data_IF_083435219244
#
_entry.id   IF_083435219244
#
_cell.length_a   1.000
_cell.length_b   1.000
_cell.length_c   1.000
_cell.angle_alpha   90.00
_cell.angle_beta   90.00
_cell.angle_gamma   90.00
#
_symmetry.space_group_name_H-M   'P 1'
#
loop_
_entity.id
_entity.type
_entity.pdbx_description
1 polymer ?
#
# COMPACT_ATOMS: atom_id res chain seq x y z
N UNK A 1 29.25 -50.19 26.92
CA UNK A 1 29.29 -49.97 25.46
C UNK A 1 28.26 -49.07 25.44
N UNK A 2 28.45 -47.61 25.74
CA UNK A 2 27.21 -46.70 25.13
C UNK A 2 27.04 -47.02 23.24
N UNK A 3 25.74 -46.90 22.99
CA UNK A 3 25.78 -46.78 21.48
C UNK A 3 25.83 -45.45 21.09
N UNK A 4 26.35 -45.12 20.32
CA UNK A 4 26.22 -43.82 19.48
C UNK A 4 24.67 -43.15 19.39
N UNK A 5 24.36 -42.71 19.73
CA UNK A 5 23.31 -41.90 19.13
C UNK A 5 24.03 -41.02 17.71
N UNK A 6 23.84 -41.50 16.53
CA UNK A 6 23.92 -41.30 14.96
C UNK A 6 22.71 -39.82 15.26
N UNK A 7 23.06 -38.75 15.82
CA UNK A 7 22.43 -37.46 15.25
C UNK A 7 22.31 -37.45 14.02
N UNK A 8 21.09 -38.06 13.69
CA UNK A 8 20.77 -37.56 11.78
C UNK A 8 21.17 -36.04 11.57
N UNK A 9 21.63 -35.92 10.47
CA UNK A 9 22.21 -34.62 9.75
C UNK A 9 21.00 -34.23 9.40
N UNK A 10 20.16 -32.83 9.53
CA UNK A 10 19.18 -32.47 8.81
C UNK A 10 19.07 -31.92 7.45
N UNK A 11 21.16 -31.20 7.16
CA UNK A 11 21.36 -31.25 6.27
C UNK A 11 21.24 -32.61 4.70
N UNK A 12 20.81 -33.69 5.75
CA UNK A 12 20.81 -35.35 4.52
C UNK A 12 19.40 -35.38 4.43
N UNK A 13 18.64 -34.65 5.08
CA UNK A 13 17.16 -35.00 5.12
C UNK A 13 16.49 -34.95 3.26
N UNK A 14 15.72 -35.73 2.95
CA UNK A 14 15.31 -36.24 1.51
C UNK A 14 14.39 -34.89 1.13
N UNK A 15 14.47 -34.05 0.21
CA UNK A 15 14.05 -33.13 -0.60
C UNK A 15 12.68 -33.25 -0.23
N UNK A 16 11.42 -34.45 -0.73
CA UNK A 16 10.71 -34.93 -0.20
C UNK A 16 10.05 -34.51 1.44
N UNK A 17 10.98 -34.73 2.12
CA UNK A 17 10.07 -34.60 3.37
C UNK A 17 10.53 -33.08 3.85
N UNK A 18 11.66 -32.58 3.03
CA UNK A 18 12.04 -31.13 3.35
C UNK A 18 10.32 -30.10 2.84
N UNK A 19 10.40 -30.52 1.26
CA UNK A 19 8.69 -30.18 1.22
C UNK A 19 7.49 -30.28 1.73
N UNK A 20 7.67 -31.27 2.36
CA UNK A 20 6.51 -32.13 3.13
C UNK A 20 6.39 -31.20 4.39
N UNK A 21 7.07 -31.02 5.33
CA UNK A 21 7.28 -30.10 6.45
C UNK A 21 7.07 -28.82 5.94
N UNK A 22 7.50 -28.13 4.85
CA UNK A 22 7.20 -26.67 4.32
C UNK A 22 5.81 -26.38 4.37
N UNK A 23 5.34 -27.41 3.88
CA UNK A 23 3.26 -27.31 3.84
C UNK A 23 2.46 -27.10 5.34
N UNK A 24 3.58 -27.87 6.38
CA UNK A 24 2.58 -27.43 7.22
C UNK A 24 3.11 -25.93 8.01
N UNK A 25 3.91 -25.39 7.73
CA UNK A 25 4.69 -23.96 8.09
C UNK A 25 2.99 -23.23 7.85
N UNK A 26 2.85 -22.81 8.66
CA UNK A 26 1.80 -21.41 8.43
C UNK A 26 2.22 -19.95 8.91
N UNK A 27 3.49 -19.63 9.21
CA UNK A 27 3.61 -18.41 9.63
C UNK A 27 5.06 -17.84 8.62
N UNK A 28 4.41 -16.98 8.10
CA UNK A 28 5.50 -16.52 7.24
C UNK A 28 6.84 -15.93 7.24
N UNK A 29 7.00 -15.87 8.95
CA UNK A 29 8.67 -15.81 8.96
C UNK A 29 8.99 -16.87 9.03
N UNK A 30 9.00 -17.88 9.61
CA UNK A 30 8.92 -19.40 9.77
C UNK A 30 9.20 -20.02 8.28
N UNK A 31 8.34 -19.57 7.63
CA UNK A 31 8.52 -20.15 6.16
C UNK A 31 9.89 -19.86 5.61
N UNK A 32 9.99 -18.32 5.71
CA UNK A 32 11.25 -17.72 5.39
C UNK A 32 12.39 -18.09 5.20
N UNK A 33 12.22 -18.26 6.73
CA UNK A 33 13.78 -18.80 7.49
C UNK A 33 13.65 -20.10 7.39
N UNK A 34 12.81 -21.22 7.27
CA UNK A 34 13.04 -22.47 6.30
C UNK A 34 13.46 -22.36 5.29
N UNK A 35 13.25 -21.62 4.32
CA UNK A 35 13.89 -21.22 2.86
C UNK A 35 15.39 -20.74 3.27
N UNK A 36 15.80 -20.17 4.33
CA UNK A 36 17.02 -19.45 4.45
C UNK A 36 18.28 -20.40 4.91
N UNK A 37 17.83 -21.52 5.30
CA UNK A 37 18.75 -22.80 6.18
C UNK A 37 19.81 -23.07 5.05
N UNK A 38 19.56 -23.11 4.06
CA UNK A 38 20.66 -23.73 3.34
C UNK A 38 20.03 -24.03 1.27
N UNK A 39 20.97 -24.04 0.78
CA UNK A 39 20.61 -23.90 -0.64
C UNK A 39 19.67 -25.22 -1.10
N UNK A 40 20.05 -26.23 -0.55
CA UNK A 40 19.17 -27.71 -1.09
C UNK A 40 17.53 -27.34 -0.19
N UNK A 41 17.59 -26.86 1.03
CA UNK A 41 16.15 -26.38 1.71
C UNK A 41 15.45 -25.59 0.89
N UNK A 42 16.11 -23.93 0.57
CA UNK A 42 15.55 -23.14 -0.53
C UNK A 42 15.04 -23.82 -2.15
N UNK A 43 15.90 -24.40 -2.55
CA UNK A 43 15.24 -25.73 -3.45
C UNK A 43 14.41 -26.43 -3.35
N UNK A 44 14.46 -27.38 -2.31
CA UNK A 44 13.22 -28.22 -2.01
C UNK A 44 12.12 -27.31 -1.92
N UNK A 45 11.84 -26.12 -1.96
CA UNK A 45 10.65 -25.48 -1.03
C UNK A 45 10.33 -24.15 -2.30
N UNK A 46 8.83 -24.35 -2.55
CA UNK A 46 8.67 -23.19 -3.46
C UNK A 46 8.95 -21.65 -3.02
N UNK A 47 9.14 -21.06 -4.21
CA UNK A 47 9.46 -19.49 -3.57
C UNK A 47 8.46 -18.70 -3.48
N UNK A 48 6.81 -19.34 -3.81
CA UNK A 48 5.30 -18.71 -3.54
C UNK A 48 4.61 -20.03 -2.98
N UNK A 49 4.64 -20.44 -1.56
CA UNK A 49 3.81 -21.03 -1.31
C UNK A 49 2.33 -20.78 -0.93
N UNK A 50 1.19 -21.56 -1.72
CA UNK A 50 -0.24 -21.09 -1.99
C UNK A 50 -0.77 -21.88 -0.33
N UNK A 51 -0.06 -22.55 0.37
CA UNK A 51 -1.20 -23.01 1.27
C UNK A 51 -0.45 -21.94 2.53
N UNK A 52 0.46 -20.61 2.43
CA UNK A 52 0.43 -19.81 3.20
C UNK A 52 -0.79 -19.36 3.72
N UNK A 53 -1.76 -18.72 4.64
CA UNK A 53 -2.50 -18.08 4.91
C UNK A 53 -2.03 -16.62 5.23
N UNK A 54 -3.18 -15.67 4.53
CA UNK A 54 -3.02 -14.42 4.42
C UNK A 54 -2.28 -14.41 5.98
N UNK A 55 -1.54 -13.02 6.20
CA UNK A 55 -0.87 -12.69 7.76
C UNK A 55 -1.40 -11.25 8.20
N UNK A 56 -1.03 -10.67 9.24
CA UNK A 56 -1.47 -9.46 9.79
C UNK A 56 -0.32 -8.27 8.48
N UNK A 57 -1.00 -7.51 8.29
CA UNK A 57 0.13 -6.33 7.73
C UNK A 57 0.85 -6.11 8.59
N UNK A 58 2.44 -5.57 7.72
CA UNK A 58 3.32 -5.06 8.14
C UNK A 58 3.10 -3.75 7.56
N UNK A 59 3.62 -3.09 8.72
CA UNK A 59 4.19 -1.34 8.43
C UNK A 59 5.47 -1.48 7.97
N UNK A 60 5.64 -1.23 6.68
CA UNK A 60 6.61 -0.93 6.16
C UNK A 60 7.43 0.71 6.61
N UNK A 61 8.45 0.50 7.51
CA UNK A 61 9.11 1.72 8.07
C UNK A 61 10.50 2.16 7.02
N UNK A 62 10.57 3.15 6.02
CA UNK A 62 11.64 3.47 5.05
C UNK A 62 12.30 3.95 6.36
N UNK A 63 13.63 3.95 6.26
CA UNK A 63 14.92 4.38 7.23
C UNK A 63 15.09 5.70 7.49
N UNK A 64 14.72 6.41 8.92
CA UNK A 64 14.91 7.78 9.40
C UNK A 64 16.89 7.33 9.09
N UNK A 65 17.38 8.73 9.44
CA UNK A 65 18.60 8.90 9.21
C UNK A 65 19.13 8.76 10.39
N UNK A 66 19.62 7.38 11.39
CA UNK A 66 20.64 7.26 12.59
C UNK A 66 22.04 7.40 11.54
N UNK A 67 22.69 8.94 11.95
CA UNK A 67 23.91 9.50 11.80
C UNK A 67 24.82 8.85 12.40
N UNK A 68 25.55 7.30 11.27
CA UNK A 68 26.54 6.45 11.79
C UNK A 68 27.49 7.30 10.67
N UNK A 69 27.99 8.14 11.31
CA UNK A 69 29.36 8.98 9.99
C UNK A 69 30.38 8.23 9.72
N UNK A 70 30.44 6.95 9.57
CA UNK A 70 31.10 5.49 9.31
C UNK A 70 31.35 4.83 7.99
N UNK A 71 30.05 4.80 7.48
CA UNK A 71 29.67 4.09 6.13
C UNK A 71 29.91 4.89 4.90
N UNK A 72 31.13 4.82 4.07
CA UNK A 72 31.19 5.19 2.97
C UNK A 72 30.27 5.17 1.99
N UNK A 73 29.32 4.40 1.78
CA UNK A 73 27.90 4.19 0.92
C UNK A 73 26.38 3.70 2.06
N UNK A 74 25.30 4.45 2.19
CA UNK A 74 24.60 4.13 2.51
C UNK A 74 23.73 3.04 2.14
N UNK A 75 23.81 1.93 3.16
CA UNK A 75 22.79 0.88 2.75
C UNK A 75 21.63 0.94 2.71
N UNK A 76 20.56 1.12 2.19
CA UNK A 76 19.13 1.53 2.23
C UNK A 76 18.63 0.37 2.32
N UNK A 77 18.16 0.19 3.60
CA UNK A 77 17.36 -1.01 3.78
C UNK A 77 15.83 -0.83 3.86
N UNK A 78 14.54 -1.83 3.58
CA UNK A 78 13.39 -1.29 4.06
C UNK A 78 13.21 -2.16 5.52
N UNK A 79 12.46 -1.78 6.58
CA UNK A 79 12.25 -2.44 8.03
C UNK A 79 10.64 -2.67 7.56
N UNK A 80 10.51 -3.88 8.21
CA UNK A 80 8.95 -3.90 8.55
C UNK A 80 8.70 -4.23 9.86
N UNK A 81 7.30 -3.47 10.89
CA UNK A 81 7.19 -3.81 12.03
C UNK A 81 6.28 -4.96 11.93
N UNK A 82 6.29 -5.65 12.60
CA UNK A 82 5.65 -6.75 12.62
C UNK A 82 4.88 -6.37 14.33
N UNK A 83 3.29 -6.04 13.72
CA UNK A 83 2.63 -5.40 14.99
C UNK A 83 2.15 -6.89 16.18
N UNK A 84 2.51 -7.75 16.52
CA UNK A 84 2.47 -8.70 16.87
C UNK A 84 3.15 -8.65 18.07
N UNK A 85 4.48 -8.60 17.75
CA UNK A 85 5.79 -8.47 19.21
C UNK A 85 6.33 -7.13 18.86
N UNK A 86 6.08 -6.18 18.21
CA UNK A 86 6.55 -4.71 17.77
C UNK A 86 8.37 -5.00 17.26
N UNK A 87 8.04 -5.83 17.38
CA UNK A 87 9.91 -6.34 16.61
C UNK A 87 10.18 -5.49 15.37
N UNK A 88 11.10 -4.90 15.18
CA UNK A 88 11.37 -4.41 13.52
C UNK A 88 12.61 -5.46 12.90
N UNK A 89 12.19 -5.86 11.89
CA UNK A 89 12.86 -6.67 10.55
C UNK A 89 13.27 -6.01 9.50
N UNK A 90 14.66 -6.35 9.50
CA UNK A 90 15.31 -5.39 8.12
C UNK A 90 15.33 -5.90 7.22
N UNK A 91 14.96 -5.86 5.51
CA UNK A 91 14.88 -6.61 5.08
C UNK A 91 15.98 -5.86 4.14
N UNK A 92 16.93 -6.42 3.82
CA UNK A 92 18.39 -5.81 3.09
C UNK A 92 17.55 -6.16 1.70
N UNK A 93 17.54 -4.72 0.33
CA UNK A 93 17.28 -5.30 -1.05
C UNK A 93 18.01 -5.08 -1.77
N UNK A 94 18.26 -6.05 -2.82
CA UNK A 94 19.02 -5.55 -3.66
C UNK A 94 19.18 -4.15 -4.28
N UNK A 95 17.98 -3.57 -4.13
CA UNK A 95 17.78 -2.37 -4.89
C UNK A 95 18.17 -1.32 -3.83
N UNK A 96 19.08 -0.14 -4.36
CA UNK A 96 19.30 1.15 -3.21
C UNK A 96 17.60 1.61 -2.94
N UNK A 97 17.44 1.63 -2.30
CA UNK A 97 16.10 2.52 -1.92
C UNK A 97 16.81 3.67 -1.37
N UNK A 98 16.72 4.41 -2.33
CA UNK A 98 17.15 6.07 -2.20
C UNK A 98 16.28 7.13 -1.59
N UNK A 99 16.85 7.97 -0.48
CA UNK A 99 16.21 8.44 0.03
C UNK A 99 14.79 9.28 -0.72
N UNK A 100 14.55 9.43 -2.08
CA UNK A 100 13.70 10.34 -2.55
C UNK A 100 11.91 9.04 -3.35
N UNK A 101 12.28 7.75 -3.29
CA UNK A 101 11.52 6.49 -3.35
C UNK A 101 10.38 7.01 -2.99
N UNK A 102 8.88 6.94 -3.65
CA UNK A 102 7.90 7.12 -2.68
C UNK A 102 7.05 5.65 -3.04
N UNK A 103 6.58 5.14 -2.21
CA UNK A 103 5.63 4.31 -2.22
C UNK A 103 4.47 4.32 -2.61
N UNK A 104 3.42 4.45 -3.50
CA UNK A 104 2.52 4.96 -3.67
C UNK A 104 1.40 3.98 -4.11
N UNK A 105 1.38 2.59 -3.75
CA UNK A 105 0.34 1.83 -3.36
C UNK A 105 0.72 0.41 -2.74
N UNK A 106 0.31 -0.28 -2.38
CA UNK A 106 0.10 -1.84 -1.62
C UNK A 106 -0.99 -2.71 -2.06
N UNK A 107 -0.46 -3.53 -2.58
CA UNK A 107 -1.75 -4.56 -3.23
C UNK A 107 -0.87 -6.05 -3.40
N UNK A 108 -2.11 -6.92 -3.01
CA UNK A 108 -1.18 -8.17 -2.56
C UNK A 108 0.00 -9.16 -2.23
N UNK A 109 0.67 -7.73 -1.68
CA UNK A 109 1.83 -8.32 -1.09
C UNK A 109 3.21 -7.55 -2.22
N UNK A 110 2.25 -6.64 -3.22
CA UNK A 110 3.62 -5.87 -3.82
C UNK A 110 3.64 -4.37 -3.45
N UNK A 111 4.47 -3.34 -3.57
CA UNK A 111 4.52 -2.83 -3.42
C UNK A 111 4.75 -1.76 -4.65
N UNK A 112 3.97 -0.94 -5.00
CA UNK A 112 4.47 0.29 -6.24
C UNK A 112 5.40 1.26 -5.85
N UNK A 113 6.51 1.30 -6.49
CA UNK A 113 7.27 2.18 -6.38
C UNK A 113 7.55 3.50 -7.02
N UNK A 114 7.82 4.63 -7.12
CA UNK A 114 8.38 5.49 -8.12
C UNK A 114 9.61 6.00 -7.81
N UNK A 115 10.65 5.96 -8.58
CA UNK A 115 12.21 6.27 -8.54
C UNK A 115 12.04 7.82 -8.89
N UNK A 116 13.26 8.52 -8.51
CA UNK A 116 13.84 9.52 -9.12
C UNK A 116 13.69 9.43 -10.53
N UNK A 117 13.46 8.68 -11.44
CA UNK A 117 13.62 8.85 -13.07
C UNK A 117 12.24 8.81 -13.22
N UNK A 118 11.36 8.70 -14.28
CA UNK A 118 9.96 8.69 -14.82
C UNK A 118 9.62 7.14 -14.45
N UNK A 119 10.66 6.36 -13.68
CA UNK A 119 10.61 4.51 -13.86
C UNK A 119 9.17 4.51 -12.68
N UNK A 120 8.42 3.93 -12.77
CA UNK A 120 7.38 3.02 -11.99
C UNK A 120 7.31 1.38 -12.07
N UNK A 121 7.11 1.05 -11.02
CA UNK A 121 7.11 -0.19 -10.52
C UNK A 121 6.63 -1.20 -9.87
N UNK A 122 6.11 -2.26 -9.71
CA UNK A 122 5.74 -3.22 -8.94
C UNK A 122 7.03 -4.03 -8.20
N UNK A 123 7.17 -4.18 -6.60
CA UNK A 123 8.49 -4.81 -6.22
C UNK A 123 7.45 -5.44 -4.91
N UNK A 124 8.07 -7.24 -4.85
CA UNK A 124 7.40 -8.01 -4.03
C UNK A 124 8.83 -8.00 -2.55
N UNK A 125 8.88 -7.30 -1.64
CA UNK A 125 9.77 -7.39 -0.86
C UNK A 125 10.24 -9.00 -0.27
N UNK A 126 9.33 -10.14 -0.29
CA UNK A 126 9.68 -11.34 -0.04
C UNK A 126 10.22 -12.13 -0.63
N UNK A 127 9.63 -12.24 -2.40
CA UNK A 127 10.58 -12.83 -3.11
C UNK A 127 11.57 -12.17 -4.05
N UNK A 128 11.81 -10.50 -3.80
CA UNK A 128 12.84 -9.90 -4.30
C UNK A 128 12.29 -9.56 -5.97
N UNK A 129 11.26 -9.85 -6.75
CA UNK A 129 10.82 -9.71 -7.84
C UNK A 129 10.47 -8.28 -7.79
N UNK A 130 10.72 -7.89 -9.48
CA UNK A 130 10.47 -6.26 -10.22
C UNK A 130 9.86 -6.36 -11.13
N UNK A 131 8.48 -5.85 -11.37
CA UNK A 131 7.89 -5.76 -12.78
C UNK A 131 7.66 -4.61 -12.93
N UNK A 132 7.92 -3.81 -13.97
CA UNK A 132 7.72 -2.45 -14.63
C UNK A 132 6.62 -2.09 -15.13
N UNK A 133 6.07 -1.00 -14.73
CA UNK A 133 5.01 -0.60 -15.04
C UNK A 133 5.24 0.66 -16.13
N UNK A 134 4.49 1.38 -16.92
CA UNK A 134 4.38 2.47 -17.79
C UNK A 134 4.88 3.39 -17.09
N UNK A 135 5.77 4.07 -17.77
CA UNK A 135 6.32 5.34 -17.36
C UNK A 135 5.84 6.45 -17.11
N UNK A 136 5.58 7.18 -15.51
CA UNK A 136 5.29 8.86 -15.83
C UNK A 136 5.02 9.61 -16.91
N UNK A 137 6.49 9.71 -17.58
CA UNK A 137 6.32 10.10 -18.76
C UNK A 137 5.53 9.87 -20.04
N UNK A 138 4.50 8.09 -19.91
CA UNK A 138 3.85 7.97 -20.83
C UNK A 138 2.24 8.11 -20.22
N UNK A 139 1.82 9.16 -19.04
CA UNK A 139 0.54 9.78 -18.98
C UNK A 139 0.05 10.34 -20.41
N UNK A 140 -0.96 10.22 -20.18
CA UNK A 140 -1.84 11.07 -21.38
C UNK A 140 -1.95 12.19 -21.43
N UNK A 141 -1.61 13.70 -20.10
CA UNK A 141 -1.13 14.63 -20.57
C UNK A 141 0.02 15.02 -20.67
N UNK A 142 1.22 13.68 -20.68
CA UNK A 142 2.57 14.46 -20.61
C UNK A 142 2.75 14.45 -22.46
N UNK A 143 2.86 16.07 -23.07
CA UNK A 143 3.56 15.88 -24.35
C UNK A 143 4.80 16.27 -23.87
N UNK A 144 5.53 16.19 -23.40
CA UNK A 144 6.90 15.93 -23.44
C UNK A 144 7.72 15.83 -22.25
N UNK A 145 8.77 15.09 -22.05
CA UNK A 145 9.40 14.69 -21.19
C UNK A 145 10.96 15.02 -22.01
N UNK A 146 11.73 15.67 -21.17
CA UNK A 146 13.25 15.66 -21.19
C UNK A 146 14.35 16.08 -20.31
N UNK A 147 14.95 15.59 -20.11
CA UNK A 147 16.35 15.16 -18.80
C UNK A 147 16.82 16.66 -18.55
N UNK A 148 17.22 17.06 -20.14
CA UNK A 148 17.53 18.47 -20.47
C UNK A 148 17.35 19.63 -19.46
N UNK A 149 16.15 19.12 -19.48
CA UNK A 149 14.97 20.79 -18.70
C UNK A 149 14.52 20.73 -17.47
N UNK A 150 16.35 20.96 -16.66
CA UNK A 150 16.56 20.82 -15.36
C UNK A 150 15.25 21.56 -14.25
N UNK A 151 14.07 20.97 -13.42
CA UNK A 151 13.01 21.66 -13.06
C UNK A 151 11.96 22.08 -13.63
N UNK A 152 11.74 21.78 -15.04
CA UNK A 152 10.57 21.41 -16.17
C UNK A 152 10.50 20.29 -16.92
N UNK A 153 10.96 19.34 -16.38
CA UNK A 153 11.17 18.41 -17.14
C UNK A 153 10.37 17.41 -18.29
N UNK A 154 9.32 17.81 -17.53
CA UNK A 154 7.69 17.70 -18.02
C UNK A 154 7.07 18.82 -18.46
N UNK A 155 6.54 18.59 -19.61
CA UNK A 155 5.28 19.23 -20.44
C UNK A 155 3.86 18.90 -20.23
N UNK A 156 3.06 19.27 -19.25
CA UNK A 156 1.66 18.53 -19.60
C UNK A 156 0.50 19.40 -20.05
N UNK A 157 0.01 18.89 -20.96
CA UNK A 157 -1.79 19.69 -21.74
C UNK A 157 -2.46 18.96 -20.94
N UNK A 158 -3.24 20.10 -19.74
CA UNK A 158 -4.25 19.63 -19.41
C UNK A 158 -5.37 20.31 -19.73
N UNK A 159 -5.68 20.85 -20.23
CA UNK A 159 -6.69 21.71 -21.21
C UNK A 159 -6.26 22.64 -22.89
N UNK A 160 -7.38 22.76 -23.80
CA UNK A 160 -6.76 23.35 -24.49
C UNK A 160 -6.37 24.65 -24.30
N UNK A 161 -5.85 25.09 -23.67
CA UNK A 161 -5.24 26.53 -23.34
C UNK A 161 -4.24 26.42 -22.04
N UNK A 162 -4.33 25.44 -21.21
CA UNK A 162 -3.74 25.56 -19.74
C UNK A 162 -2.53 24.30 -20.21
N UNK A 163 -1.12 24.60 -20.24
CA UNK A 163 0.33 24.13 -20.32
C UNK A 163 0.65 24.36 -18.97
N UNK A 164 1.07 23.34 -18.39
CA UNK A 164 2.24 23.46 -16.44
C UNK A 164 3.51 22.60 -17.19
N UNK A 165 4.28 23.18 -16.65
CA UNK A 165 5.71 22.47 -16.62
C UNK A 165 5.74 22.33 -14.74
N UNK A 166 6.54 20.42 -15.28
CA UNK A 166 6.58 20.21 -14.04
C UNK A 166 8.18 19.48 -13.86
N UNK A 167 8.83 19.52 -12.30
CA UNK A 167 10.02 18.57 -12.63
C UNK A 167 9.78 17.40 -12.19
N UNK A 168 10.62 16.37 -11.89
CA UNK A 168 10.91 14.75 -11.36
C UNK A 168 10.16 14.56 -9.76
N UNK A 169 10.19 15.73 -9.14
CA UNK A 169 9.84 15.49 -7.44
C UNK A 169 7.96 15.91 -7.75
N UNK A 170 7.88 16.90 -8.52
CA UNK A 170 6.49 17.79 -9.06
C UNK A 170 5.39 16.42 -9.79
N UNK A 171 6.37 15.63 -10.42
CA UNK A 171 5.36 15.07 -11.56
C UNK A 171 4.80 13.75 -10.26
N UNK A 172 6.06 13.02 -9.41
CA UNK A 172 5.88 11.60 -8.38
C UNK A 172 5.03 12.29 -6.99
N UNK A 173 4.59 13.92 -7.45
CA UNK A 173 3.60 13.93 -6.54
C UNK A 173 2.55 14.29 -7.26
N UNK A 174 2.51 14.08 -7.71
CA UNK A 174 1.30 14.48 -9.33
C UNK A 174 0.34 12.99 -8.73
N UNK A 175 1.13 11.90 -8.89
CA UNK A 175 0.19 10.68 -8.54
C UNK A 175 0.20 10.54 -6.78
N UNK A 176 -0.97 10.24 -6.89
CA UNK A 176 -1.56 10.24 -5.36
C UNK A 176 -1.75 9.01 -5.12
N UNK A 177 -2.53 7.52 -5.59
CA UNK A 177 -2.34 6.38 -5.22
C UNK A 177 -2.28 5.52 -6.57
N UNK A 178 -1.88 4.11 -6.26
CA UNK A 178 -1.53 3.01 -7.33
C UNK A 178 -2.04 1.73 -6.96
N UNK A 179 -3.31 1.43 -7.09
CA UNK A 179 -3.72 -0.30 -7.21
C UNK A 179 -3.72 -1.17 -8.02
N UNK A 180 -3.76 -2.61 -7.68
CA UNK A 180 -3.33 -3.24 -8.88
C UNK A 180 -5.05 -4.23 -8.50
N UNK A 181 -5.61 -4.94 -9.76
CA UNK A 181 -6.40 -5.85 -9.82
C UNK A 181 -6.14 -7.10 -8.87
N UNK A 182 -4.87 -7.95 -9.32
CA UNK A 182 -4.28 -8.99 -8.56
C UNK A 182 -3.19 -8.95 -8.63
N UNK A 183 -2.50 -10.26 -7.26
CA UNK A 183 -1.25 -10.78 -7.16
C UNK A 183 -0.15 -11.03 -8.77
N UNK A 184 0.47 -9.56 -9.42
CA UNK A 184 1.52 -9.98 -10.40
C UNK A 184 1.97 -11.37 -10.38
N UNK A 185 2.01 -12.05 -8.83
CA UNK A 185 2.75 -13.63 -9.48
C UNK A 185 1.69 -14.61 -9.77
N UNK A 186 0.44 -14.18 -9.10
CA UNK A 186 -0.87 -14.97 -9.50
C UNK A 186 -1.40 -14.93 -10.97
N UNK A 187 -1.85 -13.43 -11.28
CA UNK A 187 -2.12 -13.18 -12.45
C UNK A 187 -1.22 -12.08 -13.26
N UNK A 188 -0.79 -13.02 -14.69
CA UNK A 188 0.39 -12.24 -15.19
C UNK A 188 -0.43 -11.05 -15.98
N UNK A 189 -1.69 -10.65 -15.84
CA UNK A 189 -2.57 -10.17 -16.62
C UNK A 189 -2.90 -8.88 -16.10
N UNK A 190 -2.63 -8.68 -14.46
CA UNK A 190 -3.26 -8.14 -13.74
C UNK A 190 -3.02 -6.43 -14.43
N UNK A 191 -5.01 -5.43 -13.53
CA UNK A 191 -4.60 -4.06 -14.43
C UNK A 191 -3.71 -3.14 -12.98
N UNK A 192 -3.30 -2.43 -13.76
CA UNK A 192 -2.76 -1.02 -12.53
C UNK A 192 -4.06 0.01 -12.67
N UNK A 193 -4.29 0.58 -12.06
CA UNK A 193 -4.85 1.88 -11.65
C UNK A 193 -4.16 3.11 -10.89
N UNK A 194 -4.46 3.85 -11.65
CA UNK A 194 -3.60 5.23 -10.35
C UNK A 194 -4.67 6.78 -10.45
N UNK A 195 -4.52 6.65 -9.31
CA UNK A 195 -5.25 8.44 -9.29
C UNK A 195 -4.36 9.46 -9.72
N UNK A 196 -4.54 10.61 -10.19
CA UNK A 196 -3.15 11.72 -10.51
C UNK A 196 -4.49 13.17 -9.40
N UNK A 197 -3.56 13.19 -9.32
CA UNK A 197 -4.32 14.56 -7.85
C UNK A 197 -4.19 15.88 -8.77
N UNK A 198 -3.65 16.55 -9.72
CA UNK A 198 -3.93 17.96 -10.23
C UNK A 198 -4.71 17.83 -11.42
N UNK A 199 -5.02 16.66 -12.23
CA UNK A 199 -6.52 16.68 -12.83
C UNK A 199 -7.67 16.10 -12.25
N UNK A 200 -7.60 15.43 -11.39
CA UNK A 200 -8.68 14.47 -10.76
C UNK A 200 -8.74 12.77 -11.30
N UNK A 201 -8.09 12.96 -12.35
CA UNK A 201 -8.62 11.62 -13.46
C UNK A 201 -8.17 10.45 -12.29
N UNK A 202 -8.43 9.58 -13.04
CA UNK A 202 -8.64 7.52 -12.80
C UNK A 202 -7.56 7.77 -14.17
N UNK A 203 -6.54 6.85 -14.55
CA UNK A 203 -5.22 6.25 -15.35
C UNK A 203 -5.18 4.75 -15.37
N UNK A 204 -5.46 3.98 -16.16
CA UNK A 204 -4.96 2.42 -15.99
C UNK A 204 -4.44 1.80 -17.18
N UNK A 205 -3.74 0.64 -16.67
CA UNK A 205 -2.86 0.11 -17.60
C UNK A 205 -2.65 -1.57 -17.32
N UNK A 206 -2.92 -2.11 -18.43
CA UNK A 206 -2.57 -3.84 -18.14
C UNK A 206 -1.36 -4.12 -18.53
N UNK A 207 -1.22 -4.92 -17.72
CA UNK A 207 0.42 -5.85 -17.31
C UNK A 207 1.08 -5.91 -19.08
N UNK A 208 2.03 -5.49 -19.49
CA UNK A 208 3.41 -5.26 -20.26
C UNK A 208 2.95 -4.64 -21.79
N UNK A 209 1.82 -3.66 -21.00
CA UNK A 209 1.41 -2.20 -22.04
C UNK A 209 2.62 -1.08 -21.30
N UNK A 210 2.77 -0.46 -22.54
CA UNK A 210 4.02 0.71 -22.28
C UNK A 210 3.11 2.07 -21.66
N UNK A 211 2.21 2.84 -22.05
CA UNK A 211 1.15 3.89 -22.09
C UNK A 211 -0.24 3.49 -20.77
N UNK A 212 -0.29 4.79 -20.19
CA UNK A 212 -1.68 4.63 -19.38
C UNK A 212 -2.85 5.37 -20.47
N UNK A 213 -4.03 4.71 -19.72
CA UNK A 213 -4.96 5.39 -20.49
C UNK A 213 -6.06 5.79 -19.61
N UNK A 214 -6.53 6.88 -19.84
CA UNK A 214 -7.95 7.76 -18.99
C UNK A 214 -8.86 6.42 -19.16
N UNK A 215 -9.19 6.87 -17.68
CA UNK A 215 -10.78 5.69 -17.86
C UNK A 215 -11.69 7.40 -17.78
N UNK A 216 -12.78 7.55 -18.61
CA UNK A 216 -13.44 8.90 -18.95
C UNK A 216 -15.06 8.54 -18.03
N UNK A 217 -14.85 9.79 -17.92
CA UNK A 217 -16.29 10.28 -17.83
C UNK A 217 -15.85 10.37 -15.68
N UNK A 218 -14.93 10.14 -15.03
CA UNK A 218 -15.02 10.14 -13.40
C UNK A 218 -13.78 11.21 -12.96
N UNK A 219 -13.98 12.14 -13.94
CA UNK A 219 -12.53 13.27 -13.53
C UNK A 219 -12.67 14.00 -12.22
N UNK A 220 -13.69 13.40 -11.01
CA UNK A 220 -14.02 14.06 -9.90
C UNK A 220 -13.76 12.66 -8.68
N UNK A 221 -13.87 11.60 -9.22
CA UNK A 221 -13.53 10.30 -8.39
C UNK A 221 -12.34 9.94 -7.95
N UNK A 222 -11.40 10.88 -7.31
CA UNK A 222 -9.87 10.74 -7.10
C UNK A 222 -9.64 10.59 -5.32
N UNK A 223 -10.64 11.06 -5.13
CA UNK A 223 -10.60 10.47 -3.17
C UNK A 223 -9.89 9.56 -3.08
N UNK A 224 -10.52 8.12 -3.70
CA UNK A 224 -10.04 6.90 -3.37
C UNK A 224 -10.08 5.96 -4.44
N UNK A 225 -9.32 4.85 -4.57
CA UNK A 225 -9.55 3.93 -5.48
C UNK A 225 -9.38 2.51 -5.34
N UNK A 226 -10.25 1.23 -5.33
CA UNK A 226 -10.44 -0.01 -5.14
C UNK A 226 -10.19 -0.97 -6.24
N UNK A 227 -9.74 -1.66 -5.88
CA UNK A 227 -10.84 -3.00 -6.99
C UNK A 227 -11.57 -4.09 -5.90
N UNK A 228 -12.56 -4.56 -6.57
CA UNK A 228 -13.74 -5.25 -5.76
C UNK A 228 -14.24 -6.13 -6.65
N UNK A 229 -14.11 -7.66 -6.89
CA UNK A 229 -14.39 -8.18 -7.46
C UNK A 229 -14.21 -8.26 -9.24
N UNK A 230 -13.20 -7.97 -9.28
CA UNK A 230 -12.44 -7.36 -10.90
C UNK A 230 -12.76 -6.48 -11.06
N UNK A 231 -14.25 -5.34 -10.91
CA UNK A 231 -14.29 -4.00 -10.94
C UNK A 231 -13.85 -2.96 -10.41
N UNK A 232 -13.00 -1.51 -10.51
CA UNK A 232 -12.76 -0.84 -10.33
C UNK A 232 -13.67 0.19 -9.40
N UNK A 233 -13.84 0.89 -8.34
CA UNK A 233 -14.66 1.73 -7.53
C UNK A 233 -13.44 2.81 -7.40
N UNK A 234 -14.25 3.69 -7.76
CA UNK A 234 -13.51 4.94 -7.36
C UNK A 234 -14.65 6.05 -6.62
N UNK A 235 -14.16 6.60 -5.32
CA UNK A 235 -14.76 7.27 -4.38
C UNK A 235 -14.54 9.10 -5.15
N UNK A 236 -15.33 9.41 -4.34
CA UNK A 236 -15.20 11.26 -4.72
C UNK A 236 -15.74 11.58 -3.27
N UNK A 237 -14.80 13.00 -2.90
CA UNK A 237 -14.80 13.64 -2.00
C UNK A 237 -16.22 13.81 -1.51
N UNK A 238 -17.19 13.71 -2.18
CA UNK A 238 -19.24 13.21 -1.58
C UNK A 238 -19.36 12.21 -1.20
N UNK A 239 -18.34 11.57 -1.45
CA UNK A 239 -18.74 9.59 -0.89
C UNK A 239 -19.76 8.99 -1.87
N UNK A 240 -20.27 9.99 -2.99
CA UNK A 240 -20.40 8.99 -5.04
C UNK A 240 -19.29 8.08 -5.01
N UNK A 241 -19.74 7.12 -5.61
CA UNK A 241 -18.87 6.08 -5.98
C UNK A 241 -19.00 5.70 -7.35
N UNK A 242 -18.40 5.85 -8.57
CA UNK A 242 -18.18 5.19 -9.62
C UNK A 242 -17.58 4.11 -10.05
N UNK A 243 -18.33 2.77 -10.32
CA UNK A 243 -18.29 1.49 -10.51
C UNK A 243 -17.20 1.26 -12.12
N UNK A 244 -16.11 1.06 -12.44
CA UNK A 244 -15.87 1.07 -13.70
C UNK A 244 -15.45 -0.20 -14.03
N UNK A 245 -15.35 -0.96 -15.00
CA UNK A 245 -14.88 -1.74 -15.67
C UNK A 245 -13.92 -1.21 -17.12
N UNK A 246 -12.61 -1.85 -16.64
CA UNK A 246 -11.65 -1.46 -16.99
C UNK A 246 -10.60 -3.02 -18.57
N UNK A 247 -11.50 -4.13 -17.71
CA UNK A 247 -10.79 -5.27 -18.46
C UNK A 247 -11.82 -5.20 -19.58
N UNK A 248 -13.19 -5.43 -19.70
CA UNK A 248 -14.33 -5.72 -20.45
C UNK A 248 -13.90 -5.11 -21.81
N UNK A 249 -14.50 -5.26 -22.92
CA UNK A 249 -14.13 -4.70 -24.16
C UNK A 249 -14.20 -3.36 -24.64
N UNK A 250 -15.12 -2.47 -23.51
CA UNK A 250 -15.74 -1.29 -23.58
C UNK A 250 -14.98 -0.56 -22.40
N UNK A 251 -13.55 -0.28 -22.09
CA UNK A 251 -13.56 0.50 -20.35
C UNK A 251 -13.87 1.76 -20.29
N UNK A 252 -14.78 1.14 -19.21
CA UNK A 252 -15.46 2.89 -19.03
C UNK A 252 -16.22 2.59 -17.98
N UNK A 253 -17.08 3.63 -17.42
CA UNK A 253 -18.08 3.88 -16.12
C UNK A 253 -19.18 2.34 -16.32
N UNK A 254 -19.44 1.75 -15.74
CA UNK A 254 -20.56 1.14 -15.49
C UNK A 254 -22.18 1.71 -14.72
N UNK A 255 -21.32 2.17 -13.45
CA UNK A 255 -22.51 2.90 -13.05
C UNK A 255 -21.83 3.78 -11.78
N UNK A 256 -22.77 5.00 -11.70
CA UNK A 256 -22.73 6.12 -11.18
C UNK A 256 -23.48 5.55 -9.46
N UNK A 257 -22.81 5.78 -8.38
CA UNK A 257 -23.70 5.83 -6.88
C UNK A 257 -23.68 7.08 -6.10
N UNK A 258 -24.95 7.84 -6.42
CA UNK A 258 -24.88 8.83 -5.48
C UNK A 258 -25.55 8.60 -4.49
N UNK A 259 -24.33 7.84 -3.38
CA UNK A 259 -24.46 7.26 -2.16
C UNK A 259 -25.07 8.46 -0.81
N UNK A 260 -26.60 8.66 -0.65
CA UNK A 260 -26.87 9.59 0.36
C UNK A 260 -25.98 8.90 1.56
N UNK A 261 -25.83 10.20 2.76
CA UNK A 261 -25.33 9.95 4.33
C UNK A 261 -23.87 10.19 4.34
N UNK A 262 -23.09 10.07 3.55
CA UNK A 262 -21.79 10.64 3.50
C UNK A 262 -20.90 12.16 3.89
N UNK A 263 -22.04 12.64 4.00
CA UNK A 263 -21.73 14.19 3.96
C UNK A 263 -22.21 14.42 5.50
N UNK A 264 -21.05 14.33 6.15
CA UNK A 264 -20.68 15.38 7.77
C UNK A 264 -19.33 16.06 7.56
N UNK A 265 -18.85 16.28 6.32
CA UNK A 265 -17.42 16.63 6.33
C UNK A 265 -16.66 15.59 6.82
N UNK A 266 -15.38 15.38 6.45
CA UNK A 266 -14.59 14.76 6.22
C UNK A 266 -13.20 15.01 5.63
N UNK A 267 -11.90 15.29 6.25
CA UNK A 267 -10.83 15.68 5.04
C UNK A 267 -9.99 14.70 4.71
N UNK A 268 -10.11 13.30 4.95
CA UNK A 268 -9.89 12.16 4.26
C UNK A 268 -10.77 10.66 4.00
N UNK A 269 -11.24 10.33 3.20
CA UNK A 269 -11.85 8.85 2.99
C UNK A 269 -11.07 7.79 1.62
N UNK A 270 -11.92 6.82 2.59
CA UNK A 270 -11.05 5.50 2.02
C UNK A 270 -12.08 4.49 1.96
N UNK A 271 -11.82 3.86 0.70
CA UNK A 271 -12.67 2.79 0.90
C UNK A 271 -12.10 1.35 1.38
N UNK A 272 -12.81 0.33 2.06
CA UNK A 272 -12.78 -0.75 2.59
C UNK A 272 -13.33 -1.96 2.40
N UNK A 273 -13.32 -2.83 1.58
CA UNK A 273 -13.98 -4.27 1.16
C UNK A 273 -13.38 -4.98 2.64
N UNK A 274 -14.68 -5.50 3.09
CA UNK A 274 -14.91 -6.51 4.63
C UNK A 274 -16.02 -7.26 4.07
N UNK A 275 -15.75 -8.79 4.35
CA UNK A 275 -16.64 -9.25 4.29
C UNK A 275 -17.77 -9.66 3.12
N UNK A 276 -17.48 -8.67 1.64
CA UNK A 276 -18.31 -8.84 0.62
C UNK A 276 -18.58 -7.81 0.71
N UNK A 277 -18.96 -6.40 1.86
CA UNK A 277 -19.65 -5.02 2.06
C UNK A 277 -18.47 -4.03 1.63
N UNK A 278 -18.75 -3.26 1.01
CA UNK A 278 -18.22 -1.87 1.15
C UNK A 278 -18.46 -0.83 2.29
N UNK A 279 -17.15 -0.38 2.63
CA UNK A 279 -17.22 0.37 3.83
C UNK A 279 -16.57 1.59 3.77
N UNK A 280 -16.84 2.93 4.10
CA UNK A 280 -16.53 4.00 3.64
C UNK A 280 -15.76 4.16 5.08
N UNK A 281 -14.67 4.82 5.56
CA UNK A 281 -14.12 5.31 6.61
C UNK A 281 -13.58 6.31 6.34
N UNK A 282 -14.19 7.56 7.19
CA UNK A 282 -13.80 8.92 7.26
C UNK A 282 -13.18 9.45 8.16
N UNK A 283 -11.51 9.80 8.16
CA UNK A 283 -10.65 10.55 8.75
C UNK A 283 -10.92 12.10 9.01
N UNK A 284 -11.05 12.35 10.07
CA UNK A 284 -11.01 13.83 10.84
C UNK A 284 -9.87 13.87 11.48
N UNK A 285 -9.29 15.31 10.83
CA UNK A 285 -8.09 15.97 11.68
C UNK A 285 -8.54 17.40 12.37
N UNK A 286 -7.68 17.57 13.35
CA UNK A 286 -8.01 18.69 14.13
C UNK A 286 -6.16 19.35 13.83
N UNK A 287 -5.96 20.62 14.04
CA UNK A 287 -4.48 21.67 13.57
C UNK A 287 -3.84 20.88 14.71
N UNK A 288 -2.69 20.70 15.10
CA UNK A 288 -1.86 19.59 15.90
C UNK A 288 -1.37 21.00 16.82
N UNK A 289 -0.67 21.13 17.90
CA UNK A 289 -0.41 22.18 19.03
C UNK A 289 1.11 22.28 18.68
N UNK A 290 1.89 22.08 17.54
CA UNK A 290 3.23 22.69 17.06
C UNK A 290 2.27 23.29 15.17
N UNK A 291 2.05 24.56 15.40
CA UNK A 291 1.47 24.94 14.00
C UNK A 291 2.80 24.31 13.41
N UNK A 292 1.37 23.67 11.87
CA UNK A 292 1.82 22.80 10.63
C UNK A 292 1.81 21.29 10.60
N UNK A 293 1.01 20.75 11.58
CA UNK A 293 1.18 19.20 12.04
C UNK A 293 -0.50 18.80 11.98
N UNK A 294 -1.28 17.99 11.35
CA UNK A 294 -2.79 17.73 11.34
C UNK A 294 -2.10 16.46 12.44
N UNK A 295 -3.42 16.23 12.87
CA UNK A 295 -3.55 15.08 14.10
C UNK A 295 -4.94 14.92 14.01
N UNK A 296 -4.39 13.08 14.25
CA UNK A 296 -6.25 12.42 13.87
C UNK A 296 -7.19 12.96 15.05
N UNK A 297 -8.06 13.23 15.23
CA UNK A 297 -9.09 13.59 15.95
C UNK A 297 -10.16 12.40 16.04
N UNK A 298 -10.43 11.48 15.15
CA UNK A 298 -11.26 10.49 15.09
C UNK A 298 -11.54 10.11 13.74
N UNK A 299 -12.75 8.93 13.78
CA UNK A 299 -12.86 8.34 12.49
C UNK A 299 -14.37 7.79 12.53
N UNK A 300 -14.84 8.15 11.43
CA UNK A 300 -15.98 7.39 11.33
C UNK A 300 -16.23 6.22 9.91
N UNK A 301 -16.97 5.37 10.14
CA UNK A 301 -17.38 3.88 9.80
C UNK A 301 -18.33 4.01 8.97
N UNK A 302 -19.08 3.91 7.49
CA UNK A 302 -20.20 2.95 7.12
C UNK A 302 -20.23 2.08 6.51
N UNK A 303 -21.23 1.73 6.07
CA UNK A 303 -21.33 0.85 5.65
C UNK A 303 -22.40 0.52 3.95
N UNK A 304 -21.92 0.69 2.77
CA UNK A 304 -22.84 0.76 1.99
C UNK A 304 -24.04 -0.20 2.13
N UNK A 305 -25.29 0.05 1.54
CA UNK A 305 -26.71 -0.63 2.04
C UNK A 305 -26.85 -1.29 1.16
N UNK A 306 -27.97 -2.47 1.22
CA UNK A 306 -28.05 -3.57 0.03
C UNK A 306 -28.40 -2.85 -1.35
N UNK A 307 -29.13 -1.96 -0.94
CA UNK A 307 -29.50 -1.23 -2.22
C UNK A 307 -28.30 -0.55 -2.89
N UNK A 308 -27.18 -0.22 -2.31
CA UNK A 308 -26.18 0.82 -2.87
C UNK A 308 -26.00 1.86 -2.99
N UNK A 309 -27.52 2.38 -2.58
CA UNK A 309 -27.64 4.16 -2.81
C UNK A 309 -27.38 4.93 -1.20
N UNK A 310 -27.22 4.22 -0.02
CA UNK A 310 -26.65 5.02 0.95
C UNK A 310 -26.05 4.46 2.04
N UNK A 311 -25.37 5.14 2.81
CA UNK A 311 -24.09 5.18 3.59
C UNK A 311 -24.81 4.98 4.93
N UNK A 312 -24.68 3.78 5.56
CA UNK A 312 -25.35 3.66 7.01
C UNK A 312 -24.06 3.01 7.83
N UNK A 313 -24.39 4.27 9.03
CA UNK A 313 -23.36 4.57 10.06
C UNK A 313 -23.34 3.12 10.52
N UNK A 314 -21.69 2.70 11.08
CA UNK A 314 -21.49 1.45 11.63
C UNK A 314 -20.78 1.76 13.01
N UNK A 315 -21.20 1.33 13.84
CA UNK A 315 -20.67 1.76 15.59
C UNK A 315 -20.36 0.93 16.19
N UNK A 316 -20.13 -0.66 15.31
CA UNK A 316 -19.45 -1.75 15.73
C UNK A 316 -19.64 -3.03 14.93
N UNK A 317 -17.98 -2.84 14.45
CA UNK A 317 -17.04 -3.95 13.57
C UNK A 317 -16.73 -5.22 14.01
N UNK A 318 -17.62 -5.63 14.76
CA UNK A 318 -17.48 -6.75 16.00
C UNK A 318 -15.87 -7.31 15.95
N UNK A 319 -15.35 -8.37 15.49
CA UNK A 319 -14.04 -9.15 14.85
C UNK A 319 -13.48 -8.13 13.89
N UNK A 320 -13.76 -7.15 13.14
CA UNK A 320 -13.06 -7.02 12.12
C UNK A 320 -12.07 -5.71 12.44
N UNK A 321 -10.92 -5.59 12.10
CA UNK A 321 -9.86 -4.96 12.29
C UNK A 321 -9.83 -4.18 10.88
N UNK A 322 -9.67 -3.15 10.75
CA UNK A 322 -9.20 -2.09 10.17
C UNK A 322 -8.04 -1.50 9.31
N UNK A 323 -7.20 -1.52 8.53
CA UNK A 323 -6.25 -0.63 8.52
C UNK A 323 -5.84 0.03 7.36
N UNK A 324 -6.09 1.53 7.21
CA UNK A 324 -6.22 2.27 6.21
C UNK A 324 -5.11 3.01 6.84
N UNK A 325 -4.38 3.65 5.24
CA UNK A 325 -3.57 5.04 4.65
C UNK A 325 -3.38 5.44 3.32
N UNK A 326 -2.32 6.59 3.38
CA UNK A 326 -2.70 6.98 1.93
C UNK A 326 -2.35 5.94 0.65
N UNK A 327 -1.27 4.69 1.02
CA UNK A 327 -1.40 3.69 0.25
C UNK A 327 -1.97 2.58 -0.27
N UNK A 328 -2.75 1.92 1.13
CA UNK A 328 -3.71 0.90 0.67
C UNK A 328 -4.46 1.50 2.16
N UNK A 329 -6.09 0.23 1.53
CA UNK A 329 -6.64 0.17 2.83
C UNK A 329 -7.32 -1.24 2.89
N UNK A 330 -7.35 -1.64 3.74
CA UNK A 330 -7.84 -3.50 3.75
C UNK A 330 -8.68 -3.56 5.57
N UNK A 331 -9.29 -4.46 5.25
CA UNK A 331 -9.80 -5.21 6.45
C UNK A 331 -9.59 -6.85 6.70
N UNK A 332 -9.61 -7.20 7.92
CA UNK A 332 -9.35 -8.54 8.64
C UNK A 332 -9.74 -8.71 9.81
N UNK A 333 -10.00 -10.19 9.79
CA UNK A 333 -10.78 -10.47 11.06
C UNK A 333 -9.62 -10.88 11.88
N UNK A 334 -9.90 -10.19 13.52
CA UNK A 334 -9.00 -10.25 14.40
C UNK A 334 -8.61 -11.53 15.32
N UNK A 335 -10.21 -12.52 14.89
CA UNK A 335 -9.98 -13.71 15.00
C UNK A 335 -9.00 -15.00 14.35
N UNK A 336 -8.74 -14.70 13.23
CA UNK A 336 -7.65 -15.04 12.50
C UNK A 336 -6.42 -14.89 13.36
N UNK A 337 -5.92 -13.71 14.16
CA UNK A 337 -4.60 -12.99 14.46
C UNK A 337 -5.19 -12.58 15.86
N UNK A 338 -5.61 -13.42 16.55
CA UNK A 338 -5.79 -13.35 18.05
C UNK A 338 -4.66 -12.38 18.70
N UNK A 339 -3.45 -12.91 18.54
CA UNK A 339 -2.00 -11.92 19.35
C UNK A 339 -1.92 -10.83 18.63
N UNK A 340 -2.35 -10.22 17.35
CA UNK A 340 -2.10 -9.56 16.43
C UNK A 340 -2.67 -7.96 16.14
N UNK A 341 -4.26 -8.54 16.17
CA UNK A 341 -4.71 -7.25 16.30
C UNK A 341 -6.30 -7.41 16.75
N UNK A 342 -6.80 -6.46 17.11
CA UNK A 342 -8.33 -6.27 18.33
C UNK A 342 -9.16 -5.94 16.57
N UNK A 343 -10.41 -6.42 16.78
CA UNK A 343 -11.54 -6.04 16.06
C UNK A 343 -12.00 -5.28 16.83
N UNK A 344 -12.87 -4.35 16.04
CA UNK A 344 -13.29 -2.61 16.59
C UNK A 344 -12.41 -1.98 16.52
N UNK A 345 -11.43 -1.74 16.15
CA UNK A 345 -10.53 -0.79 15.75
C UNK A 345 -9.82 -0.54 14.03
N UNK A 346 -9.50 0.67 13.71
CA UNK A 346 -8.80 1.29 13.05
C UNK A 346 -6.95 1.22 13.28
N UNK A 347 -6.57 0.50 12.52
CA UNK A 347 -4.62 1.10 12.82
C UNK A 347 -4.71 2.02 11.22
N UNK A 348 -4.23 3.24 11.74
CA UNK A 348 -4.06 3.98 10.65
C UNK A 348 -2.30 5.06 10.58
N UNK A 349 -2.13 5.32 9.08
CA UNK A 349 -1.35 5.43 9.02
C UNK A 349 -1.12 6.82 8.83
N UNK A 350 0.05 7.86 8.45
CA UNK A 350 -0.28 9.32 8.33
C UNK A 350 -0.76 9.77 6.47
N UNK A 351 -0.95 10.41 6.09
CA UNK A 351 -1.93 10.80 5.06
C UNK A 351 -1.47 11.88 4.28
N UNK A 352 -0.15 12.30 5.13
CA UNK A 352 0.13 13.52 4.28
C UNK A 352 1.53 13.73 3.94
N UNK A 353 1.62 13.83 2.89
CA UNK A 353 2.72 14.57 1.97
C UNK A 353 3.42 15.69 2.60
N UNK A 354 3.96 15.59 3.77
CA UNK A 354 4.13 17.36 4.46
C UNK A 354 4.91 17.73 3.15
N UNK A 355 4.27 19.20 2.21
CA UNK A 355 4.97 20.04 1.40
C UNK A 355 6.18 20.32 1.74
N UNK A 356 6.76 20.48 2.96
CA UNK A 356 7.49 21.39 3.73
C UNK A 356 9.15 20.63 3.59
N UNK A 357 9.85 20.13 2.93
CA UNK A 357 11.09 19.00 3.34
C UNK A 357 12.13 20.83 3.72
N UNK A 358 11.73 21.97 3.37
CA UNK A 358 12.90 22.87 3.46
C UNK A 358 13.04 22.88 5.19
N UNK A 359 12.29 22.18 5.80
CA UNK A 359 12.61 22.28 7.79
C UNK A 359 13.32 20.93 7.83
N UNK A 360 14.69 21.29 8.61
CA UNK A 360 15.44 20.16 9.01
C UNK A 360 15.57 19.19 10.20
N UNK A 361 14.24 18.95 10.46
CA UNK A 361 13.08 18.50 11.76
C UNK A 361 12.48 17.03 11.23
N UNK A 362 12.47 16.12 11.29
CA UNK A 362 11.33 14.84 10.96
C UNK A 362 10.48 15.48 11.62
N UNK A 363 9.25 15.29 11.26
CA UNK A 363 8.13 15.59 11.68
C UNK A 363 7.47 14.17 12.44
N UNK A 364 6.73 14.49 13.36
CA UNK A 364 6.04 12.99 14.21
C UNK A 364 5.24 12.70 13.26
N UNK A 365 4.81 11.82 12.57
CA UNK A 365 4.09 10.98 11.46
C UNK A 365 2.71 10.72 12.36
N UNK A 366 1.35 10.85 11.60
CA UNK A 366 0.18 10.53 12.40
C UNK A 366 -0.38 9.10 12.26
N UNK A 367 0.76 8.40 13.18
CA UNK A 367 -0.06 6.50 13.26
C UNK A 367 -0.45 6.31 14.72
N UNK A 368 -1.56 5.77 14.70
CA UNK A 368 -2.25 5.19 15.65
C UNK A 368 -3.18 4.19 15.35
N UNK A 369 -3.65 3.94 16.92
CA UNK A 369 -5.02 2.58 16.78
C UNK A 369 -6.26 3.80 17.04
N UNK A 370 -6.95 3.61 16.26
CA UNK A 370 -8.02 4.13 16.44
C UNK A 370 -9.04 3.16 17.60
N UNK A 371 -10.11 3.52 18.42
CA UNK A 371 -10.84 2.25 18.99
C UNK A 371 -12.68 2.70 18.72
N UNK A 372 -13.03 2.16 18.20
CA UNK A 372 -14.69 2.34 17.85
C UNK A 372 -15.58 2.19 19.05
N UNK A 373 -15.05 1.57 20.13
CA UNK A 373 -16.29 1.50 21.13
C UNK A 373 -15.72 2.64 22.18
N UNK A 374 -15.00 3.21 22.35
CA UNK A 374 -14.54 4.58 23.40
C UNK A 374 -14.03 5.65 22.66
N UNK A 375 -14.05 5.92 21.05
CA UNK A 375 -13.18 6.71 20.14
C UNK A 375 -11.62 7.16 20.70
N UNK A 376 -11.24 6.11 21.49
CA UNK A 376 -9.76 6.38 21.87
C UNK A 376 -8.85 5.98 20.80
N UNK A 377 -7.43 7.38 20.93
CA UNK A 377 -6.69 7.03 19.72
C UNK A 377 -5.21 6.90 20.64
N UNK A 378 -4.66 5.53 20.71
CA UNK A 378 -3.25 5.07 21.03
C UNK A 378 -2.37 4.78 19.78
N UNK A 379 -1.30 5.71 20.12
CA UNK A 379 -0.13 5.84 19.53
C UNK A 379 0.73 4.61 19.32
N UNK A 380 1.12 3.99 17.33
CA UNK A 380 1.77 2.81 17.69
C UNK A 380 3.48 3.51 18.00
N UNK A 381 3.40 2.00 18.98
CA UNK A 381 4.56 2.20 19.43
C UNK A 381 6.22 2.29 18.76
N UNK A 382 6.56 2.69 17.30
CA UNK A 382 7.53 2.04 16.83
C UNK A 382 8.28 2.97 16.03
N UNK A 383 7.85 4.50 16.61
CA UNK A 383 8.28 5.40 15.25
C UNK A 383 9.09 6.18 16.21
N UNK A 384 10.24 6.44 15.36
CA UNK A 384 11.06 7.46 15.96
C UNK A 384 11.48 8.78 14.92
N UNK A 385 11.48 9.49 15.43
CA UNK A 385 11.13 11.32 15.79
C UNK A 385 11.63 11.45 13.82
N UNK A 386 12.46 10.92 13.37
CA UNK A 386 13.61 11.27 12.30
C UNK A 386 13.21 10.59 10.92
N UNK A 387 12.04 10.23 10.76
CA UNK A 387 12.16 9.57 9.41
C UNK A 387 11.18 10.22 8.55
N UNK A 388 11.72 10.84 7.54
CA UNK A 388 11.35 11.72 6.01
C UNK A 388 9.85 10.35 5.32
N UNK A 389 9.81 9.58 4.92
CA UNK A 389 8.79 8.91 4.45
C UNK A 389 8.15 7.90 5.45
N UNK A 390 6.78 8.29 4.71
CA UNK A 390 5.58 7.72 5.52
C UNK A 390 5.43 6.16 5.27
N UNK A 391 4.88 5.52 6.32
CA UNK A 391 5.03 3.99 6.84
C UNK A 391 3.94 3.89 5.76
N UNK A 392 3.82 2.53 5.43
CA UNK A 392 2.58 2.01 4.54
C UNK A 392 2.54 0.63 5.00
N UNK A 393 1.40 0.22 4.76
CA UNK A 393 0.72 -0.94 5.04
C UNK A 393 0.87 -2.33 3.85
N UNK A 394 1.22 -3.07 4.31
CA UNK A 394 1.60 -4.38 3.18
C UNK A 394 1.65 -5.62 3.76
N UNK A 395 0.25 -6.50 3.27
CA UNK A 395 -0.05 -7.61 3.49
C UNK A 395 1.26 -8.51 3.10
N UNK A 396 1.77 -9.01 3.77
CA UNK A 396 2.86 -10.35 3.32
C UNK A 396 2.52 -11.05 2.32
N UNK A 397 2.67 -11.56 1.46
CA UNK A 397 2.33 -12.61 0.39
C UNK A 397 3.38 -12.68 -0.37
N UNK A 398 4.04 -14.08 -0.77
CA UNK A 398 4.91 -14.37 -1.76
C UNK A 398 3.98 -15.18 -3.14
N UNK A 399 2.84 -14.96 -2.92
CA UNK A 399 1.90 -15.60 -4.01
C UNK A 399 1.37 -14.69 -5.08
#
# INVERSE_FOLDING_TARGET
>A
MSTPVDFLDWSSILPELIWKISTHIRIHSDYIRFRAVCVAWRSSTPATPTHLPCQLPWLVLPRGTQHHHHHRFPDYHLSFLNLVNYKRHILRLPVAFHRHRRCRGSSHGWLVILEDSPSVFVFNPLTGTKLNLPPLSSFPHVSRFDYAQIGREYLLLLDDNLSVTFNLKQMREFVKKIVLSDSPSRDPDFTAVSILYGTGELVFCKAGQTQWTVIPGIRNFSEDVIFLNGLVYALNKNGSIAICDVDGDSPGVLRLVDATGANEGGDTHYLVAARGELLLVTRYFDLGNEYDTFETRKFRVCRLDSGGNKWERVMDLGDIALFVGGSSSLALSSTDFPAGCKGNRIYFTDDDDCVYEDHTGGGDHDLGIFSLEDGSIERLPCYARDSISRPVWITPNPC
#
